data_IF_930039921189
#
_entry.id   IF_930039921189
#
_cell.length_a   1.000
_cell.length_b   1.000
_cell.length_c   1.000
_cell.angle_alpha   90.00
_cell.angle_beta   90.00
_cell.angle_gamma   90.00
#
_symmetry.space_group_name_H-M   'P 1'
#
loop_
_entity.id
_entity.type
_entity.pdbx_description
1 polymer ?
#
# COMPACT_ATOMS: atom_id res chain seq x y z
N UNK A 1 -9.63 -9.39 21.24
CA UNK A 1 -9.37 -9.58 19.96
C UNK A 1 -8.41 -9.03 19.17
N UNK A 2 -7.78 -10.12 18.79
CA UNK A 2 -6.21 -9.62 18.43
C UNK A 2 -5.87 -8.09 17.00
N UNK A 3 -4.83 -7.35 17.78
CA UNK A 3 -4.68 -5.85 16.77
C UNK A 3 -4.35 -6.47 15.58
N UNK A 4 -4.09 -5.16 14.33
CA UNK A 4 -4.05 -5.63 13.23
C UNK A 4 -3.82 -3.76 12.64
N UNK A 5 -3.06 -4.45 12.14
CA UNK A 5 -1.80 -2.93 11.05
C UNK A 5 -1.91 -3.18 9.25
N UNK A 6 -2.44 -2.36 8.43
CA UNK A 6 -1.99 -2.54 7.22
C UNK A 6 -1.07 -1.81 6.22
N UNK A 7 -0.36 -2.43 5.90
CA UNK A 7 1.00 -2.02 4.65
C UNK A 7 0.37 -1.98 3.37
N UNK A 8 0.26 -0.65 2.78
CA UNK A 8 -0.41 -0.77 1.62
C UNK A 8 1.11 -0.25 0.37
N UNK A 9 0.82 -1.76 -0.52
CA UNK A 9 1.91 -1.29 -2.00
C UNK A 9 1.94 0.60 -2.05
N UNK A 10 2.87 1.00 -2.97
CA UNK A 10 3.00 1.89 -3.42
C UNK A 10 2.16 2.19 -5.13
N UNK A 11 1.63 3.10 -5.35
CA UNK A 11 1.66 3.17 -6.39
C UNK A 11 2.51 3.58 -7.62
N UNK A 12 3.08 3.27 -9.11
CA UNK A 12 3.50 4.07 -9.87
C UNK A 12 3.76 5.00 -10.35
N UNK A 13 4.90 6.25 -9.73
CA UNK A 13 4.75 7.10 -10.09
C UNK A 13 5.50 7.67 -10.64
N UNK A 14 5.80 6.91 -11.72
CA UNK A 14 6.31 7.29 -13.24
C UNK A 14 5.12 7.05 -14.61
N UNK A 15 4.05 6.79 -14.21
CA UNK A 15 3.04 6.23 -15.15
C UNK A 15 2.53 7.69 -16.02
N UNK A 16 1.85 7.44 -16.67
CA UNK A 16 1.00 8.15 -17.68
C UNK A 16 -0.03 9.15 -16.89
N UNK A 17 -0.24 8.83 -15.99
CA UNK A 17 -1.55 9.28 -14.89
C UNK A 17 -0.56 10.39 -14.09
N UNK A 18 0.30 9.60 -13.60
CA UNK A 18 1.44 10.85 -13.21
C UNK A 18 2.24 12.21 -13.45
N UNK A 19 1.93 12.08 -15.09
CA UNK A 19 2.60 12.71 -16.40
C UNK A 19 1.13 14.08 -16.39
N UNK A 20 0.54 13.67 -16.04
CA UNK A 20 -0.68 14.37 -15.86
C UNK A 20 -1.08 15.80 -14.89
N UNK A 21 -0.29 15.66 -13.85
CA UNK A 21 0.13 15.78 -12.39
C UNK A 21 1.77 16.54 -12.48
N UNK A 22 2.87 16.21 -13.37
CA UNK A 22 3.86 16.75 -13.63
C UNK A 22 3.79 17.97 -14.65
N UNK A 23 2.64 18.15 -15.84
CA UNK A 23 2.19 19.34 -16.50
C UNK A 23 1.97 20.31 -15.43
N UNK A 24 2.94 21.27 -15.67
CA UNK A 24 3.12 22.61 -15.23
C UNK A 24 1.76 23.28 -15.62
N UNK A 25 1.72 22.95 -16.31
CA UNK A 25 0.27 23.45 -16.79
C UNK A 25 -1.49 22.86 -16.60
N UNK A 26 -1.14 22.26 -15.74
CA UNK A 26 -2.66 21.09 -15.26
C UNK A 26 -3.35 21.94 -13.97
N UNK A 27 -4.40 22.62 -14.53
CA UNK A 27 -4.85 23.70 -12.96
C UNK A 27 -6.13 22.57 -12.19
N UNK A 28 -6.13 21.12 -12.71
CA UNK A 28 -7.24 20.35 -11.60
C UNK A 28 -6.90 20.58 -10.05
N UNK A 29 -7.77 20.20 -8.76
CA UNK A 29 -7.49 20.52 -7.61
C UNK A 29 -6.47 19.63 -7.08
N UNK A 30 -5.75 18.50 -7.72
CA UNK A 30 -4.79 18.12 -6.90
C UNK A 30 -3.91 18.04 -7.75
N UNK A 31 -3.18 18.95 -8.80
CA UNK A 31 -2.38 19.24 -9.60
C UNK A 31 -1.59 20.36 -8.85
N UNK A 32 -2.84 21.33 -8.45
CA UNK A 32 -2.64 22.59 -8.00
C UNK A 32 -2.19 22.32 -6.74
N UNK A 33 -2.93 21.70 -5.78
CA UNK A 33 -2.28 21.49 -4.22
C UNK A 33 -0.99 20.26 -4.55
N UNK A 34 -0.50 19.70 -5.19
CA UNK A 34 0.54 19.07 -5.08
C UNK A 34 2.16 20.43 -5.33
N UNK A 35 1.44 21.61 -5.87
CA UNK A 35 2.59 22.81 -6.60
C UNK A 35 2.45 23.26 -5.19
N UNK A 36 1.48 23.22 -4.47
CA UNK A 36 1.48 24.16 -3.52
C UNK A 36 2.56 23.82 -2.06
N UNK A 37 3.04 24.81 -1.73
CA UNK A 37 3.74 24.62 0.28
C UNK A 37 3.07 23.24 0.92
N UNK A 38 1.83 23.40 1.13
CA UNK A 38 0.91 22.22 2.02
C UNK A 38 1.29 20.57 1.60
N UNK A 39 0.99 21.18 -0.10
CA UNK A 39 1.30 19.12 -0.60
C UNK A 39 -0.64 19.09 -0.93
N UNK A 40 -0.39 17.33 -1.42
CA UNK A 40 -1.99 16.37 -1.46
C UNK A 40 -1.11 15.54 -0.18
N UNK A 41 -2.51 14.75 0.39
CA UNK A 41 -1.84 13.55 0.79
C UNK A 41 -1.65 12.48 -0.08
N UNK A 42 -0.85 12.03 0.91
CA UNK A 42 -0.11 10.65 -0.17
C UNK A 42 -1.18 9.65 -0.39
N UNK A 43 -2.14 9.37 0.34
CA UNK A 43 -3.68 8.36 -0.31
C UNK A 43 -3.94 8.99 -1.46
N UNK A 44 -4.66 10.55 -1.48
CA UNK A 44 -5.25 10.93 -2.58
C UNK A 44 -4.26 11.15 -4.14
N UNK A 45 -3.26 11.34 -3.32
CA UNK A 45 -2.08 11.30 -4.59
C UNK A 45 -2.18 9.77 -5.52
N UNK A 46 -1.96 8.71 -4.57
CA UNK A 46 -1.70 7.34 -4.70
C UNK A 46 -3.16 6.77 -5.44
N UNK A 47 -4.35 6.90 -4.56
CA UNK A 47 -5.47 6.33 -5.57
C UNK A 47 -5.93 7.71 -7.04
N UNK A 48 -5.49 8.69 -7.00
CA UNK A 48 -4.69 9.12 -8.47
C UNK A 48 -4.34 8.51 -9.49
N UNK A 49 -3.34 8.23 -9.27
CA UNK A 49 -2.12 7.74 -9.61
C UNK A 49 -2.17 6.29 -10.63
N UNK A 50 -2.97 5.82 -9.21
CA UNK A 50 -3.32 3.82 -9.36
C UNK A 50 -4.51 3.60 -9.64
N UNK A 51 -5.39 4.63 -9.49
CA UNK A 51 -6.65 4.18 -9.85
C UNK A 51 -7.63 3.69 -8.34
N UNK A 52 -8.73 2.70 -9.27
CA UNK A 52 -9.00 1.44 -8.80
C UNK A 52 -8.49 0.99 -7.26
N UNK A 53 -7.28 0.48 -7.83
CA UNK A 53 -6.64 -0.51 -6.89
C UNK A 53 -6.13 0.20 -5.87
N UNK A 54 -5.49 1.30 -5.68
CA UNK A 54 -5.19 1.93 -4.60
C UNK A 54 -5.98 2.45 -3.62
N UNK A 55 -7.01 2.72 -4.27
CA UNK A 55 -8.42 3.36 -3.63
C UNK A 55 -9.27 2.22 -2.36
N UNK A 56 -9.49 0.63 -3.26
CA UNK A 56 -9.85 -0.33 -2.76
C UNK A 56 -8.59 -0.51 -1.41
N UNK A 57 -7.12 -0.52 -1.80
CA UNK A 57 -6.08 -0.87 -0.71
C UNK A 57 -6.77 0.48 0.06
N UNK A 58 -6.63 1.27 -0.09
CA UNK A 58 -6.92 2.58 1.50
C UNK A 58 -8.24 2.53 1.91
N UNK A 59 -9.33 2.32 1.40
CA UNK A 59 -10.28 2.14 2.05
C UNK A 59 -10.71 1.24 3.05
N UNK A 60 -10.10 -0.27 2.40
CA UNK A 60 -10.14 -1.39 3.00
C UNK A 60 -9.50 -1.67 4.19
N UNK A 61 -7.99 -0.65 4.07
CA UNK A 61 -7.43 -0.96 5.40
C UNK A 61 -7.85 0.00 6.77
N UNK A 62 -8.67 1.31 5.93
CA UNK A 62 -9.40 1.85 6.65
C UNK A 62 -10.40 1.27 7.81
N UNK A 63 -11.30 1.05 7.03
CA UNK A 63 -12.57 0.05 7.17
C UNK A 63 -11.99 -1.20 8.60
N UNK A 64 -11.03 -1.58 8.31
CA UNK A 64 -10.59 -2.82 8.97
C UNK A 64 -9.42 -3.06 9.72
N UNK A 65 -8.82 -1.58 9.84
CA UNK A 65 -7.40 -1.50 10.71
C UNK A 65 -7.92 -1.72 12.26
N UNK A 66 -7.28 -2.52 12.90
CA UNK A 66 -7.31 -2.43 14.63
C UNK A 66 -5.98 -2.38 15.05
N UNK A 67 -5.38 -1.57 15.46
CA UNK A 67 -3.81 -1.04 15.65
C UNK A 67 -4.37 -1.03 16.97
N UNK A 68 -2.85 -1.54 17.76
CA UNK A 68 -2.27 -1.40 19.12
C UNK A 68 -2.85 0.38 19.14
N UNK A 69 -2.69 0.92 21.00
CA UNK A 69 -2.79 2.58 21.27
C UNK A 69 -1.63 2.96 20.35
N UNK A 70 -1.82 4.14 20.05
CA UNK A 70 -0.08 4.97 19.89
C UNK A 70 0.18 4.36 17.97
N UNK A 71 0.22 3.05 17.73
CA UNK A 71 0.48 2.48 16.27
C UNK A 71 -0.66 2.90 14.93
N UNK A 72 0.37 3.58 14.42
CA UNK A 72 -0.58 3.56 13.17
C UNK A 72 -1.26 2.02 12.37
N UNK A 73 -3.01 2.36 12.38
CA UNK A 73 -3.17 1.74 11.75
C UNK A 73 -3.34 1.18 9.83
N UNK A 74 -2.75 2.15 9.42
CA UNK A 74 -2.60 2.33 8.21
C UNK A 74 -1.47 3.08 7.62
N UNK A 75 -0.13 2.07 6.63
CA UNK A 75 1.05 2.95 6.78
C UNK A 75 1.22 2.30 4.45
N UNK A 76 1.64 3.41 4.35
CA UNK A 76 2.03 2.79 2.82
C UNK A 76 3.82 3.27 2.40
N UNK A 77 4.19 2.03 2.07
CA UNK A 77 5.63 2.24 1.20
C UNK A 77 5.72 2.87 0.55
N UNK A 78 6.78 3.56 0.37
CA UNK A 78 7.19 4.73 -0.62
C UNK A 78 8.65 4.77 -1.11
N UNK A 79 8.78 4.45 -2.71
CA UNK A 79 10.04 4.38 -3.21
C UNK A 79 11.46 4.85 -2.35
N UNK A 80 11.63 5.78 -1.69
CA UNK A 80 12.50 6.34 -0.97
C UNK A 80 12.71 6.88 0.64
N UNK A 81 11.52 7.08 0.79
CA UNK A 81 11.17 7.57 2.27
C UNK A 81 11.26 7.05 3.16
N UNK A 82 10.63 4.85 2.69
CA UNK A 82 10.32 4.23 4.19
C UNK A 82 8.67 4.29 3.86
N UNK A 83 8.01 4.14 5.41
CA UNK A 83 7.00 3.59 5.59
C UNK A 83 6.21 5.54 6.07
N UNK A 84 5.00 5.53 5.21
CA UNK A 84 4.26 6.94 5.53
C UNK A 84 2.86 6.68 6.05
N UNK A 85 1.91 7.74 6.51
CA UNK A 85 0.38 7.80 6.43
C UNK A 85 -0.06 7.94 5.61
N UNK A 86 -1.33 7.47 5.43
CA UNK A 86 -1.88 8.41 4.11
C UNK A 86 -2.00 9.35 4.19
N UNK A 87 -2.63 10.56 4.97
CA UNK A 87 -2.51 11.57 5.59
C UNK A 87 -0.85 12.42 5.09
N UNK A 88 0.08 11.68 4.94
CA UNK A 88 1.21 12.07 4.73
C UNK A 88 1.79 13.56 3.67
N UNK A 89 1.83 14.20 3.99
CA UNK A 89 1.65 15.62 2.85
C UNK A 89 2.71 15.54 1.73
N UNK A 90 2.55 15.22 0.62
CA UNK A 90 3.07 15.16 -0.41
C UNK A 90 3.30 15.95 -1.60
N UNK A 91 4.15 16.77 -2.10
CA UNK A 91 4.27 17.88 -2.79
C UNK A 91 5.23 17.24 -4.34
N UNK A 92 4.78 18.20 -5.58
CA UNK A 92 4.89 17.85 -6.68
C UNK A 92 6.98 17.33 -6.39
N UNK A 93 7.14 17.78 -5.98
CA UNK A 93 8.97 17.73 -5.96
C UNK A 93 8.93 16.47 -5.14
N UNK A 94 8.71 15.90 -3.84
CA UNK A 94 8.79 14.83 -3.47
C UNK A 94 8.40 13.55 -4.81
N UNK A 95 7.20 13.71 -4.98
CA UNK A 95 6.45 13.18 -6.16
C UNK A 95 7.44 12.88 -7.54
N UNK A 96 8.17 13.83 -7.77
CA UNK A 96 9.39 13.57 -8.44
C UNK A 96 10.23 12.92 -7.86
N UNK A 97 11.03 12.98 -7.05
CA UNK A 97 11.97 12.09 -6.42
C UNK A 97 11.04 10.73 -6.25
N UNK A 98 9.98 10.09 -6.18
CA UNK A 98 9.46 9.69 -6.17
C UNK A 98 9.31 8.35 -7.55
N UNK A 99 8.89 9.13 -8.21
CA UNK A 99 9.03 8.75 -9.91
C UNK A 99 10.33 8.33 -10.06
N UNK A 100 11.79 9.14 -9.82
CA UNK A 100 12.92 8.46 -9.90
C UNK A 100 13.68 7.71 -9.28
N UNK A 101 12.77 6.94 -8.06
CA UNK A 101 13.10 5.87 -7.46
C UNK A 101 13.27 4.53 -7.64
N UNK A 102 13.48 3.70 -7.73
CA UNK A 102 13.59 2.25 -7.90
C UNK A 102 13.34 1.38 -6.98
N UNK A 103 11.80 0.16 -7.24
CA UNK A 103 11.65 -0.14 -5.29
C UNK A 103 12.39 -2.13 -6.02
N UNK A 104 13.53 -1.34 -5.40
CA UNK A 104 14.64 -2.90 -5.37
C UNK A 104 15.16 -2.97 -4.46
N UNK A 105 15.35 -4.48 -3.69
CA UNK A 105 15.76 -4.07 -2.27
C UNK A 105 17.94 -4.31 -2.39
N UNK A 106 18.16 -3.91 -4.25
CA UNK A 106 19.92 -4.04 -4.29
C UNK A 106 19.96 -2.28 -4.26
N UNK A 107 18.74 -1.53 -4.37
CA UNK A 107 18.82 -0.16 -4.23
C UNK A 107 18.19 0.35 -2.24
N UNK A 108 20.35 0.66 -1.96
CA UNK A 108 20.09 1.17 -0.55
C UNK A 108 19.20 2.50 -0.24
N UNK A 109 18.54 3.14 -1.03
CA UNK A 109 17.66 4.54 -1.06
C UNK A 109 16.43 3.99 -0.38
N UNK A 110 16.19 3.19 -1.34
CA UNK A 110 14.68 2.10 -0.99
C UNK A 110 14.72 1.45 -0.05
N UNK A 111 15.99 0.45 0.52
CA UNK A 111 16.05 -0.48 1.37
C UNK A 111 16.27 -0.44 2.60
N UNK A 112 17.01 0.66 3.01
CA UNK A 112 17.33 1.13 4.36
C UNK A 112 15.84 1.99 5.10
N UNK A 113 15.66 3.44 4.40
CA UNK A 113 14.04 3.60 5.24
C UNK A 113 12.86 2.73 5.53
N UNK A 114 12.92 1.87 4.08
CA UNK A 114 11.57 0.64 4.52
C UNK A 114 11.97 0.03 5.52
N UNK A 115 13.34 -0.46 5.62
CA UNK A 115 13.77 -1.64 7.03
C UNK A 115 13.66 -1.05 8.54
N UNK A 116 14.49 0.27 8.78
CA UNK A 116 14.50 1.41 9.24
C UNK A 116 12.56 1.10 9.92
N UNK A 117 11.50 1.58 9.21
CA UNK A 117 10.55 1.91 9.59
C UNK A 117 9.70 0.61 9.69
N UNK A 118 10.16 -0.34 9.02
CA UNK A 118 9.11 -1.78 9.80
C UNK A 118 9.55 -2.21 10.88
N UNK A 119 10.90 -2.15 10.99
CA UNK A 119 11.45 -2.78 12.54
C UNK A 119 10.56 -1.33 13.91
N UNK A 120 10.97 0.10 13.46
CA UNK A 120 10.30 0.90 14.37
C UNK A 120 8.37 0.50 14.86
N UNK A 121 7.73 -0.11 13.50
CA UNK A 121 6.60 -0.16 13.02
C UNK A 121 6.72 -1.62 14.00
N UNK A 122 6.86 -2.88 13.98
CA UNK A 122 7.35 -4.40 14.79
C UNK A 122 6.99 -3.60 16.01
N UNK A 123 8.45 -2.87 16.29
CA UNK A 123 8.51 -2.98 17.42
C UNK A 123 7.17 -1.91 19.01
N UNK A 124 6.58 -1.13 17.96
CA UNK A 124 5.48 -0.38 18.72
C UNK A 124 4.39 -1.29 18.49
N UNK A 125 4.10 -2.57 17.23
CA UNK A 125 3.05 -2.59 17.23
C UNK A 125 3.16 -4.12 18.37
N UNK A 126 3.76 -4.60 18.87
CA UNK A 126 4.22 -5.86 19.42
C UNK A 126 3.61 -7.35 18.92
N UNK A 127 4.12 -8.46 19.43
CA UNK A 127 4.12 -9.92 18.61
C UNK A 127 2.57 -10.07 18.78
N UNK A 128 1.98 -9.74 18.68
CA UNK A 128 0.21 -10.28 18.71
C UNK A 128 -0.37 -9.63 17.83
N UNK A 129 0.41 -8.34 17.24
CA UNK A 129 0.36 -7.55 16.22
C UNK A 129 0.08 -8.06 14.78
N UNK A 130 -1.11 -8.79 13.57
CA UNK A 130 -1.02 -8.96 12.61
C UNK A 130 -0.46 -7.89 11.46
N UNK A 131 0.17 -7.89 10.89
CA UNK A 131 0.89 -7.45 9.54
C UNK A 131 0.02 -7.91 7.93
N UNK A 132 -1.11 -7.04 7.84
CA UNK A 132 -1.59 -7.16 6.32
C UNK A 132 -0.66 -6.54 5.28
N UNK A 133 -0.28 -7.14 4.42
CA UNK A 133 0.39 -6.49 3.15
C UNK A 133 -0.84 -6.58 2.20
N UNK A 134 -1.24 -5.03 1.80
CA UNK A 134 -2.27 -4.86 0.58
C UNK A 134 -1.11 -4.41 -0.37
N UNK A 135 -0.92 -5.78 -1.27
CA UNK A 135 0.09 -5.24 -2.37
C UNK A 135 0.32 -6.65 -3.30
N UNK A 136 0.81 -6.55 -4.63
CA UNK A 136 1.88 -7.80 -5.09
C UNK A 136 2.58 -7.98 -4.18
N UNK A 137 1.91 -9.74 -4.11
CA UNK A 137 2.93 -10.70 -3.14
C UNK A 137 4.08 -11.63 -4.04
N UNK A 138 3.44 -10.89 -5.57
CA UNK A 138 3.87 -12.18 -6.82
C UNK A 138 5.41 -12.01 -6.74
N UNK A 139 6.18 -10.68 -6.28
CA UNK A 139 7.74 -10.73 -6.16
C UNK A 139 7.88 -10.28 -4.59
N UNK A 140 9.32 -10.39 -4.76
CA UNK A 140 10.35 -10.13 -3.24
C UNK A 140 10.72 -9.21 -2.86
N UNK A 141 10.27 -7.95 -3.67
CA UNK A 141 10.47 -6.42 -3.40
C UNK A 141 10.22 -5.79 -2.24
N UNK A 142 9.05 -6.21 -1.49
CA UNK A 142 8.05 -5.47 -0.40
C UNK A 142 8.69 -7.23 0.64
N UNK A 143 8.00 -8.35 -0.07
CA UNK A 143 7.91 -9.28 0.78
C UNK A 143 9.49 -9.76 1.32
N UNK A 144 10.36 -9.52 0.77
CA UNK A 144 11.05 -10.56 1.15
C UNK A 144 12.33 -9.81 2.26
N UNK A 145 11.93 -8.30 2.56
CA UNK A 145 12.27 -7.62 3.63
C UNK A 145 11.38 -7.44 4.49
N UNK A 146 10.18 -7.61 4.19
CA UNK A 146 9.20 -7.30 5.41
C UNK A 146 9.15 -8.58 6.32
N UNK A 147 9.11 -10.30 5.49
CA UNK A 147 9.12 -11.04 6.21
C UNK A 147 10.41 -11.22 7.44
N UNK A 148 11.77 -10.57 6.59
CA UNK A 148 12.80 -10.08 7.70
C UNK A 148 12.49 -9.58 9.36
N UNK A 149 11.46 -8.57 8.66
CA UNK A 149 11.19 -8.29 10.31
C UNK A 149 9.91 -8.41 11.08
N UNK A 150 8.95 -8.80 10.17
CA UNK A 150 7.60 -9.05 10.77
C UNK A 150 7.56 -10.79 10.87
N UNK A 151 8.13 -11.64 10.26
CA UNK A 151 8.46 -12.82 10.23
C UNK A 151 6.86 -13.72 9.99
N UNK A 152 5.98 -14.54 11.64
CA UNK A 152 5.14 -15.07 11.11
C UNK A 152 3.98 -13.98 11.28
N UNK A 153 3.76 -12.95 11.76
CA UNK A 153 3.14 -11.69 11.87
C UNK A 153 2.62 -11.15 10.78
N UNK A 154 3.23 -11.29 9.64
CA UNK A 154 3.30 -11.00 7.93
C UNK A 154 2.32 -11.82 7.39
N UNK A 155 0.79 -11.36 7.29
CA UNK A 155 -0.20 -11.74 6.54
C UNK A 155 -0.60 -11.04 4.85
N UNK A 156 -1.05 -11.84 4.27
CA UNK A 156 -1.36 -11.12 2.66
C UNK A 156 -3.13 -11.65 2.15
N UNK A 157 -4.07 -10.99 2.09
CA UNK A 157 -4.90 -11.54 1.25
C UNK A 157 -5.15 -12.86 0.46
N UNK A 158 -5.51 -14.21 0.46
CA UNK A 158 -5.85 -15.15 0.12
C UNK A 158 -6.16 -15.10 -1.35
N UNK A 159 -7.31 -14.40 -1.33
CA UNK A 159 -7.98 -14.06 -2.76
C UNK A 159 -7.24 -13.06 -3.44
N UNK A 160 -6.38 -12.28 -3.40
CA UNK A 160 -5.35 -12.00 -4.19
C UNK A 160 -4.67 -13.04 -5.55
N UNK A 161 -4.24 -13.96 -5.15
CA UNK A 161 -3.71 -15.10 -5.77
C UNK A 161 -4.79 -15.00 -7.29
N UNK A 162 -3.56 -15.01 -8.16
CA UNK A 162 -4.27 -14.66 -9.71
C UNK A 162 -5.12 -13.88 -9.86
N UNK A 163 -5.56 -13.00 -9.27
CA UNK A 163 -5.75 -11.18 -9.12
C UNK A 163 -5.20 -10.39 -9.72
N UNK A 164 -5.82 -9.57 -11.24
CA UNK A 164 -5.07 -8.74 -11.58
C UNK A 164 -5.47 -7.34 -10.34
N UNK A 165 -4.52 -6.09 -10.77
CA UNK A 165 -4.40 -4.74 -9.18
C UNK A 165 -6.08 -4.42 -9.59
N UNK A 166 -6.64 -4.40 -10.95
CA UNK A 166 -8.14 -3.53 -10.73
C UNK A 166 -9.39 -4.26 -10.12
N UNK A 167 -9.20 -5.97 -10.19
CA UNK A 167 -9.79 -7.04 -9.94
C UNK A 167 -9.21 -6.78 -7.78
N UNK A 168 -8.40 -6.98 -7.71
CA UNK A 168 -8.54 -6.60 -6.40
C UNK A 168 -9.00 -5.29 -5.68
N UNK A 169 -8.39 -4.47 -6.29
CA UNK A 169 -9.52 -2.90 -6.09
C UNK A 169 -10.57 -3.32 -5.66
N UNK A 170 -11.59 -3.89 -7.18
CA UNK A 170 -12.88 -3.84 -6.85
C UNK A 170 -13.89 -4.43 -5.63
N UNK A 171 -12.31 -6.08 -5.31
CA UNK A 171 -12.86 -6.79 -4.43
C UNK A 171 -12.78 -6.29 -3.22
N UNK A 172 -11.96 -5.56 -2.86
CA UNK A 172 -12.05 -4.91 -1.43
C UNK A 172 -13.00 -3.92 -1.50
N UNK A 173 -13.39 -2.76 -2.07
CA UNK A 173 -14.47 -2.17 -2.07
C UNK A 173 -15.63 -2.59 -1.73
N UNK A 174 -15.96 -3.92 -2.67
CA UNK A 174 -17.30 -4.20 -2.39
C UNK A 174 -16.55 -5.42 -0.84
N UNK A 175 -15.83 -5.68 -0.27
CA UNK A 175 -15.60 -6.34 0.95
C UNK A 175 -16.05 -5.16 2.09
N UNK A 176 -15.86 -3.52 2.11
CA UNK A 176 -16.11 -2.70 2.63
C UNK A 176 -17.24 -2.32 2.51
N UNK A 177 -17.93 -2.74 1.55
CA UNK A 177 -19.58 -2.24 1.10
C UNK A 177 -20.38 -3.62 2.48
N UNK A 178 -19.92 -4.32 2.41
CA UNK A 178 -20.13 -6.10 2.81
C UNK A 178 -20.00 -5.71 4.00
N UNK A 179 -18.93 -4.88 4.63
CA UNK A 179 -18.25 -5.50 5.86
C UNK A 179 -17.57 -6.67 6.36
N UNK A 180 -17.47 -7.01 5.78
CA UNK A 180 -16.72 -8.55 5.35
C UNK A 180 -15.59 -8.47 4.79
N UNK A 181 -14.45 -8.70 6.39
CA UNK A 181 -12.90 -9.34 5.92
C UNK A 181 -12.59 -10.02 4.89
N UNK A 182 -11.49 -10.10 4.14
CA UNK A 182 -11.00 -11.27 3.33
C UNK A 182 -10.31 -12.03 4.41
N UNK A 183 -9.96 -13.12 4.11
CA UNK A 183 -9.02 -14.41 4.23
C UNK A 183 -7.89 -14.12 4.45
N UNK A 184 -6.79 -14.01 5.64
CA UNK A 184 -5.34 -13.54 5.62
C UNK A 184 -4.37 -15.16 5.95
N UNK A 185 -3.60 -15.42 4.90
CA UNK A 185 -2.70 -16.09 4.95
C UNK A 185 -1.33 -15.65 5.50
N UNK A 186 -0.45 -16.50 5.90
CA UNK A 186 0.79 -16.25 6.32
C UNK A 186 1.46 -16.18 5.05
N UNK A 187 2.90 -15.14 5.20
CA UNK A 187 3.53 -15.07 3.98
C UNK A 187 4.86 -16.20 3.96
N UNK A 188 5.53 -16.56 5.73
CA UNK A 188 5.92 -17.26 6.24
C UNK A 188 5.50 -18.88 5.37
N UNK A 189 6.78 -19.96 4.85
CA UNK A 189 6.77 -20.86 4.58
C UNK A 189 6.45 -21.29 3.03
N UNK A 190 5.67 -20.19 2.28
CA UNK A 190 5.71 -20.27 0.53
C UNK A 190 4.40 -20.31 0.33
N UNK A 191 3.41 -19.82 0.87
CA UNK A 191 1.72 -19.66 0.73
C UNK A 191 1.72 -19.53 -0.49
N UNK A 192 0.77 -19.73 -1.35
CA UNK A 192 0.95 -19.81 -3.14
C UNK A 192 0.25 -18.07 -3.23
N UNK A 193 1.68 -17.72 -4.14
CA UNK A 193 1.49 -16.08 -4.18
C UNK A 193 0.38 -16.07 -5.80
N UNK A 194 0.73 -17.66 -6.77
CA UNK A 194 0.08 -17.40 -7.32
C UNK A 194 -1.18 -18.34 -7.38
N UNK A 195 -2.04 -17.94 -8.37
CA UNK A 195 -3.11 -18.65 -8.47
C UNK A 195 -3.92 -19.24 -10.32
N UNK A 196 -5.32 -19.80 -9.86
CA UNK A 196 -5.71 -19.30 -11.49
C UNK A 196 -6.32 -18.13 -10.84
N UNK A 197 -6.80 -17.84 -12.52
CA UNK A 197 -7.60 -16.47 -12.72
C UNK A 197 -9.37 -16.77 -11.81
N UNK A 198 -9.61 -16.22 -11.55
CA UNK A 198 -10.84 -16.10 -10.47
C UNK A 198 -11.45 -15.76 -10.94
N UNK A 199 -13.21 -15.96 -10.83
CA UNK A 199 -14.29 -15.20 -11.99
C UNK A 199 -14.25 -13.72 -11.98
N UNK A 200 -14.90 -13.11 -13.14
CA UNK A 200 -15.01 -11.65 -12.97
C UNK A 200 -15.86 -11.26 -12.05
N UNK A 201 -15.60 -10.00 -11.05
CA UNK A 201 -16.31 -9.51 -10.22
C UNK A 201 -17.81 -9.04 -10.78
N UNK A 202 -19.02 -9.13 -10.53
CA UNK A 202 -20.52 -8.76 -11.01
C UNK A 202 -20.20 -7.13 -10.63
N UNK A 203 -21.05 -6.04 -11.45
CA UNK A 203 -20.59 -5.21 -11.32
C UNK A 203 -21.16 -4.25 -9.95
N UNK A 204 -20.39 -3.06 -9.62
CA UNK A 204 -20.70 -3.10 -8.42
C UNK A 204 -21.51 -1.94 -8.54
N UNK A 205 -22.50 -1.81 -7.36
CA UNK A 205 -23.73 -1.36 -6.72
C UNK A 205 -23.81 0.07 -7.01
#
# INVERSE_FOLDING_TARGET
MGHRIFILSPAHCGGERAQLVFNEGAQFPLARRLRSKEGAPLGDVFAFLSGLYFRGKLAYAQAFAAPPPGVPGVVVITTNEGLRGPSFPLTIARLRRYARGDIDLRDARYRRPLQRDAKILAAAAGPDCEVVLLGSVATGKYVDLLLKVFGPALRFPAEFAGRGDMSRGGLMLRCVDAGRELEYVGLEGGAPRHGPRPPRLAPRA
#
